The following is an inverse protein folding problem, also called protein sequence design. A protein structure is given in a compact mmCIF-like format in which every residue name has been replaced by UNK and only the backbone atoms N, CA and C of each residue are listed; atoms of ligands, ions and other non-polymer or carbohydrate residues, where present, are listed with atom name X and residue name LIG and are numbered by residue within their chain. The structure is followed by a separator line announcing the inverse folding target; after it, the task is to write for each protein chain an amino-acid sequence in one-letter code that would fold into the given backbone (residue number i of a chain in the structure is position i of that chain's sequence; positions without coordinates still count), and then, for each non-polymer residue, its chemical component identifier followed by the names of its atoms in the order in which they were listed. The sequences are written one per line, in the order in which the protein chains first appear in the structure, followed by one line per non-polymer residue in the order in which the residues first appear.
data_IF_858083083456
#
_entry.id   IF_858083083456
#
_cell.length_a   1.000
_cell.length_b   1.000
_cell.length_c   1.000
_cell.angle_alpha   90.00
_cell.angle_beta   90.00
_cell.angle_gamma   90.00
#
_symmetry.space_group_name_H-M   'P 1'
#
loop_
_entity.id
_entity.type
_entity.pdbx_description
1 polymer ?
#
# COMPACT_ATOMS: atom_id res chain seq x y z
N UNK A 1 -7.05 -5.06 9.66
CA UNK A 1 -5.39 -4.52 9.62
C UNK A 1 -6.20 -3.49 10.76
N UNK A 2 -5.08 -4.22 11.85
CA UNK A 2 -5.48 -3.43 12.75
C UNK A 2 -4.85 -1.60 12.95
N UNK A 3 -5.21 -0.49 13.84
CA UNK A 3 -4.66 0.71 13.88
C UNK A 3 -3.11 0.59 14.57
N UNK A 4 -3.04 1.70 14.11
CA UNK A 4 -1.16 1.75 14.41
C UNK A 4 -0.52 1.09 13.14
N UNK A 5 -1.01 0.56 12.16
CA UNK A 5 -0.22 -0.27 11.50
C UNK A 5 -0.09 0.97 10.39
N UNK A 6 1.51 1.12 10.13
CA UNK A 6 2.25 1.75 8.68
C UNK A 6 2.31 0.80 7.32
N UNK A 7 1.40 1.59 6.36
CA UNK A 7 1.26 0.76 5.07
C UNK A 7 2.27 1.80 4.02
N UNK A 8 2.39 1.09 2.93
CA UNK A 8 2.85 2.60 2.03
C UNK A 8 2.61 2.23 0.59
N UNK A 9 2.68 2.74 -0.61
CA UNK A 9 2.29 2.83 -1.95
C UNK A 9 2.60 3.71 -2.68
N UNK A 10 3.38 3.25 -3.87
CA UNK A 10 3.13 4.08 -5.15
C UNK A 10 2.39 3.96 -6.10
N UNK A 11 2.05 5.11 -6.40
CA UNK A 11 0.41 5.09 -7.05
C UNK A 11 -0.08 6.57 -6.36
N UNK A 12 -1.89 6.57 -7.56
CA UNK A 12 -2.31 7.96 -7.04
C UNK A 12 -3.50 7.19 -5.59
N UNK A 13 -4.26 8.15 -5.32
CA UNK A 13 -4.90 7.50 -3.98
C UNK A 13 -6.45 6.89 -4.53
N UNK A 14 -6.53 6.72 -5.66
CA UNK A 14 -7.78 6.05 -6.51
C UNK A 14 -7.59 4.50 -6.28
N UNK A 15 -5.99 4.25 -6.18
CA UNK A 15 -5.31 2.68 -5.70
C UNK A 15 -6.49 1.97 -4.66
N UNK A 16 -5.82 0.66 -3.98
CA UNK A 16 -6.57 -0.09 -2.88
C UNK A 16 -5.32 -0.93 -2.54
N UNK A 17 -4.52 -0.94 -3.24
CA UNK A 17 -3.22 -1.92 -2.85
C UNK A 17 -2.52 -1.11 -2.49
N UNK A 18 -1.54 -1.60 -0.84
CA UNK A 18 -0.23 -0.89 -0.20
C UNK A 18 0.52 -2.42 0.22
N UNK A 19 1.34 -1.92 0.63
CA UNK A 19 2.50 -3.08 1.52
C UNK A 19 2.71 -2.29 2.70
N UNK A 20 3.26 -3.05 3.58
CA UNK A 20 3.75 -2.77 4.97
C UNK A 20 4.80 -2.06 4.27
N UNK A 21 4.74 -0.85 5.12
CA UNK A 21 5.86 0.18 5.41
C UNK A 21 7.14 -0.13 4.82
N UNK A 22 8.36 -0.19 4.08
CA UNK A 22 10.07 -0.57 3.98
C UNK A 22 9.72 -1.65 3.23
N UNK A 23 8.98 -2.53 2.16
CA UNK A 23 9.30 -3.43 2.11
C UNK A 23 9.50 -2.68 0.15
N UNK A 24 10.84 -3.08 -0.49
CA UNK A 24 11.83 -2.78 -1.33
C UNK A 24 10.72 -2.75 -2.76
N UNK A 25 11.59 -1.97 -3.59
CA UNK A 25 10.21 -1.67 -4.61
C UNK A 25 10.40 -2.58 -5.66
N UNK A 26 11.72 -3.62 -5.94
CA UNK A 26 11.86 -4.70 -6.62
C UNK A 26 10.82 -6.04 -6.13
N UNK A 27 10.49 -6.23 -4.83
CA UNK A 27 9.38 -6.73 -4.39
C UNK A 27 8.09 -6.46 -4.55
N UNK A 28 8.00 -5.35 -5.24
CA UNK A 28 5.88 -4.87 -5.18
C UNK A 28 5.71 -5.01 -6.95
N UNK A 29 6.65 -5.58 -7.81
CA UNK A 29 6.34 -5.77 -8.74
C UNK A 29 5.79 -5.12 -10.11
N UNK A 30 6.19 -3.60 -9.80
CA UNK A 30 5.51 -2.40 -10.51
C UNK A 30 5.80 -2.35 -11.27
N UNK A 31 4.87 -2.07 -12.94
CA UNK A 31 5.71 -1.72 -14.34
C UNK A 31 6.50 -0.45 -14.60
N UNK A 32 6.51 0.64 -13.39
CA UNK A 32 7.53 1.71 -13.54
C UNK A 32 8.76 1.81 -13.24
N UNK A 33 8.98 2.61 -13.17
CA UNK A 33 10.57 2.69 -12.87
C UNK A 33 10.19 3.41 -11.06
N UNK A 34 11.14 3.53 -10.33
CA UNK A 34 10.67 4.28 -8.94
C UNK A 34 10.50 5.56 -9.05
N UNK A 35 9.83 6.00 -8.23
CA UNK A 35 9.32 7.34 -8.31
C UNK A 35 8.82 7.37 -7.39
N UNK A 36 9.67 8.77 -6.26
CA UNK A 36 9.68 9.00 -5.21
C UNK A 36 8.43 10.12 -5.20
N UNK A 37 7.99 10.70 -6.30
CA UNK A 37 6.63 11.75 -6.33
C UNK A 37 5.71 11.00 -6.07
N UNK A 38 5.50 9.63 -6.63
CA UNK A 38 4.62 8.97 -6.19
C UNK A 38 4.50 7.60 -4.70
N UNK A 39 5.41 7.97 -4.05
CA UNK A 39 5.59 7.47 -2.92
C UNK A 39 4.69 7.93 -1.73
N UNK A 40 3.64 7.52 -1.17
CA UNK A 40 3.30 7.95 -0.11
C UNK A 40 3.04 6.43 1.31
N UNK A 41 2.96 6.96 2.15
CA UNK A 41 3.04 6.48 3.13
C UNK A 41 1.83 6.84 4.54
N UNK A 42 1.10 5.73 5.45
CA UNK A 42 -0.25 5.77 6.01
C UNK A 42 0.00 5.43 7.01
N UNK A 43 -0.27 5.82 8.40
CA UNK A 43 -0.79 5.35 9.59
C UNK A 43 -1.99 4.92 9.71
N UNK A 44 -2.67 3.78 9.64
CA UNK A 44 -3.76 3.32 10.13
C UNK A 44 -4.83 3.88 11.41
N UNK A 45 -5.47 4.41 11.64
CA UNK A 45 -5.91 5.13 12.52
C UNK A 45 -7.51 4.52 13.33
N UNK A 46 -7.76 3.86 12.62
CA UNK A 46 -9.08 2.84 13.11
C UNK A 46 -8.80 0.75 12.49
N UNK A 47 -9.12 0.52 12.97
CA UNK A 47 -8.91 -0.63 12.28
C UNK A 47 -9.18 -1.50 11.19
N UNK A 48 -9.02 -1.71 10.36
CA UNK A 48 -9.86 -2.14 8.71
C UNK A 48 -9.95 -3.38 8.81
N UNK A 49 -11.03 -3.72 8.89
CA UNK A 49 -11.98 -4.71 8.49
C UNK A 49 -11.64 -5.27 6.28
N UNK A 50 -11.67 -6.58 6.38
CA UNK A 50 -11.97 -7.41 5.00
C UNK A 50 -10.33 -6.83 4.15
N UNK A 51 -9.54 -6.79 4.92
CA UNK A 51 -8.14 -6.54 3.97
C UNK A 51 -7.35 -7.91 3.60
N UNK A 52 -7.00 -8.06 2.35
CA UNK A 52 -6.73 -9.53 1.34
C UNK A 52 -5.29 -9.24 2.12
N UNK A 53 -4.72 -9.99 2.59
CA UNK A 53 -3.13 -9.95 2.64
C UNK A 53 -2.83 -11.21 1.31
N UNK A 54 -1.48 -10.88 0.60
CA UNK A 54 -1.31 -11.71 -0.66
C UNK A 54 0.12 -11.50 -0.55
N UNK A 55 1.03 -12.58 -1.43
CA UNK A 55 2.55 -12.54 -1.61
C UNK A 55 2.36 -11.85 -3.49
N UNK A 56 3.16 -11.04 -3.44
CA UNK A 56 3.09 -10.16 -5.10
C UNK A 56 3.98 -11.27 -5.92
N UNK A 57 3.31 -12.00 -6.51
CA UNK A 57 4.02 -12.30 -8.13
C UNK A 57 5.23 -11.85 -8.70
N UNK A 58 6.21 -12.43 -9.33
CA UNK A 58 7.55 -11.98 -10.67
C UNK A 58 6.73 -11.14 -11.40
N UNK A 59 6.98 -9.93 -11.86
CA UNK A 59 6.20 -9.42 -12.59
C UNK A 59 7.06 -8.06 -13.36
N UNK A 60 7.22 -7.72 -14.47
CA UNK A 60 7.65 -6.80 -15.17
C UNK A 60 8.95 -6.60 -14.93
N UNK A 61 10.16 -7.68 -14.81
CA UNK A 61 11.44 -7.98 -14.77
C UNK A 61 11.98 -7.49 -13.58
N UNK A 62 11.02 -7.80 -12.40
CA UNK A 62 11.01 -7.52 -10.71
C UNK A 62 11.15 -8.57 -9.90
N UNK A 63 11.63 -9.01 -9.20
CA UNK A 63 11.44 -10.57 -8.48
C UNK A 63 10.21 -10.83 -7.66
N UNK A 64 9.21 -9.67 -7.54
CA UNK A 64 8.24 -9.58 -6.69
C UNK A 64 8.63 -10.26 -5.32
N UNK A 65 7.93 -10.80 -4.11
CA UNK A 65 7.81 -11.25 -3.42
C UNK A 65 7.85 -10.90 -1.91
N UNK A 66 7.18 -9.59 -2.06
CA UNK A 66 6.57 -8.35 -1.27
C UNK A 66 5.38 -8.71 -0.86
N UNK A 67 5.08 -8.36 0.45
CA UNK A 67 3.67 -8.66 1.20
C UNK A 67 2.71 -7.60 0.33
N UNK A 68 1.81 -7.65 0.10
CA UNK A 68 1.08 -6.72 -0.59
C UNK A 68 -0.66 -7.05 0.55
N UNK A 69 -1.19 -5.70 0.58
CA UNK A 69 -2.80 -5.23 1.11
C UNK A 69 -3.66 -4.79 0.30
N UNK A 70 -4.56 -5.88 -0.61
CA UNK A 70 -5.62 -5.02 -0.43
C UNK A 70 -6.64 -4.83 0.27
N UNK A 71 -7.28 -3.38 0.15
CA UNK A 71 -7.48 -2.78 1.19
C UNK A 71 -9.53 -3.05 0.46
N UNK A 72 -10.54 -2.84 1.46
CA UNK A 72 -11.73 -2.95 1.13
C UNK A 72 -12.33 -1.45 0.01
N UNK A 73 -11.61 -0.12 0.39
CA UNK A 73 -11.79 0.88 -0.30
C UNK A 73 -10.34 1.41 -0.71
N UNK A 74 -10.43 2.69 -1.87
CA UNK A 74 -9.34 2.86 -1.92
C UNK A 74 -9.05 4.19 -1.12
N UNK A 75 -8.12 4.60 -1.23
CA UNK A 75 -6.74 5.30 -0.57
C UNK A 75 -7.62 6.77 -0.17
N UNK A 76 -8.35 6.95 -1.16
CA UNK A 76 -8.86 8.54 -1.15
C UNK A 76 -9.85 8.51 -0.18
N UNK A 77 -10.92 7.22 -0.34
CA UNK A 77 -12.06 6.86 0.65
C UNK A 77 -12.13 6.68 2.30
N UNK A 78 -10.65 5.84 2.23
CA UNK A 78 -10.29 5.53 3.69
C UNK A 78 -9.87 7.19 4.70
N UNK A 79 -8.97 7.55 3.92
CA UNK A 79 -8.53 9.06 4.26
C UNK A 79 -10.14 10.18 4.62
N UNK A 80 -11.05 10.00 3.60
CA UNK A 80 -12.05 10.85 3.84
C UNK A 80 -13.04 10.54 5.49
N UNK A 81 -12.61 9.13 5.73
CA UNK A 81 -13.28 7.99 6.42
C UNK A 81 -12.27 8.30 7.74
N UNK A 82 -11.59 9.01 7.75
CA UNK A 82 -10.24 8.68 9.21
C UNK A 82 -9.97 7.74 9.35
N UNK A 83 -9.96 6.27 8.52
CA UNK A 83 -9.30 5.26 8.52
C UNK A 83 -7.73 5.17 8.52
N UNK A 84 -7.54 5.91 7.83
CA UNK A 84 -5.96 5.96 7.84
C UNK A 84 -5.42 8.16 7.24
N UNK A 85 -4.39 8.06 7.96
CA UNK A 85 -3.77 9.46 7.91
C UNK A 85 -2.27 9.50 6.95
N UNK A 86 -2.15 10.22 5.94
CA UNK A 86 -0.87 10.54 5.17
C UNK A 86 0.30 10.74 6.18
N UNK A 87 1.34 10.14 6.48
CA UNK A 87 2.28 10.44 7.61
C UNK A 87 3.95 11.19 6.22
N UNK A 88 5.00 11.48 7.16
CA UNK A 88 6.22 11.61 6.34
C UNK A 88 6.87 10.89 6.74
#
# INVERSE_FOLDING_TARGET
MPAGTIIDRYGSQWGKYTSPAGVPYEQRALPYIENPNAYHKYEVLKPIDNVTISEIAPAFEQVGGGIQYELPNNIKKLKELDYIKEIK
#
